data_IF_944598085462
#
_entry.id   IF_944598085462
#
_cell.length_a   1.000
_cell.length_b   1.000
_cell.length_c   1.000
_cell.angle_alpha   90.00
_cell.angle_beta   90.00
_cell.angle_gamma   90.00
#
_symmetry.space_group_name_H-M   'P 1'
#
loop_
_entity.id
_entity.type
_entity.pdbx_description
1 polymer ?
#
# COMPACT_ATOMS: atom_id res chain seq x y z
N UNK A 1 -27.58 12.30 -3.73
CA UNK A 1 -28.41 11.15 -3.38
C UNK A 1 -27.38 10.06 -3.61
N UNK A 2 -25.97 9.86 -3.00
CA UNK A 2 -24.84 8.71 -3.31
C UNK A 2 -24.82 7.68 -2.49
N UNK A 3 -25.56 6.75 -1.93
CA UNK A 3 -25.69 5.42 -1.36
C UNK A 3 -24.63 4.81 -0.78
N UNK A 4 -23.95 5.36 -0.15
CA UNK A 4 -22.83 4.70 0.71
C UNK A 4 -23.22 3.11 1.14
N UNK A 5 -22.70 2.41 -0.27
CA UNK A 5 -22.67 0.84 0.27
C UNK A 5 -21.60 0.10 1.57
N UNK A 6 -21.91 0.03 2.18
CA UNK A 6 -21.27 -0.19 3.02
C UNK A 6 -20.61 -1.83 2.79
N UNK A 7 -19.34 -2.03 2.67
CA UNK A 7 -18.57 -3.16 2.53
C UNK A 7 -18.29 -3.51 3.81
N UNK A 8 -19.65 -4.18 4.49
CA UNK A 8 -19.52 -5.09 5.47
C UNK A 8 -18.27 -6.41 5.28
N UNK A 9 -17.16 -6.16 5.82
CA UNK A 9 -16.09 -7.10 6.21
C UNK A 9 -16.46 -7.48 7.49
N UNK A 10 -17.09 -8.79 7.59
CA UNK A 10 -16.94 -9.65 8.25
C UNK A 10 -16.28 -9.73 8.99
N UNK A 11 -16.27 -8.96 10.43
CA UNK A 11 -15.68 -9.30 11.29
C UNK A 11 -15.29 -11.46 12.19
N UNK A 12 -14.57 -11.80 11.51
CA UNK A 12 -14.26 -13.55 12.10
C UNK A 12 -14.40 -13.19 13.70
N UNK A 13 -15.18 -12.98 14.60
CA UNK A 13 -15.76 -13.20 15.51
C UNK A 13 -14.81 -14.48 16.66
N UNK A 14 -13.98 -14.27 17.09
CA UNK A 14 -13.28 -14.87 17.88
C UNK A 14 -14.31 -15.04 18.90
N UNK A 15 -15.98 -15.84 19.00
CA UNK A 15 -17.00 -16.12 19.76
C UNK A 15 -16.21 -17.39 20.43
N UNK A 16 -15.53 -17.83 21.32
CA UNK A 16 -15.21 -18.51 22.10
C UNK A 16 -13.62 -19.03 22.70
N UNK A 17 -14.23 -19.14 23.92
CA UNK A 17 -13.13 -19.46 25.25
C UNK A 17 -12.23 -17.70 25.64
N UNK A 18 -12.77 -16.75 26.34
CA UNK A 18 -12.21 -16.47 27.03
C UNK A 18 -12.93 -16.19 28.39
N UNK A 19 -13.94 -16.78 29.38
CA UNK A 19 -14.08 -15.85 30.84
C UNK A 19 -12.56 -15.75 31.37
N UNK A 20 -11.98 -14.82 31.52
CA UNK A 20 -11.32 -14.57 32.53
C UNK A 20 -11.47 -12.21 32.89
N UNK A 21 -12.18 -12.16 33.70
CA UNK A 21 -11.95 -10.92 34.53
C UNK A 21 -10.75 -10.64 34.95
N UNK A 22 -9.83 -10.07 34.72
CA UNK A 22 -8.89 -8.87 35.46
C UNK A 22 -8.18 -8.17 34.32
N UNK A 23 -8.35 -6.97 34.55
CA UNK A 23 -7.69 -5.58 33.93
C UNK A 23 -7.58 -5.97 32.36
N UNK A 24 -9.01 -5.52 31.59
CA UNK A 24 -8.36 -4.52 30.70
C UNK A 24 -8.14 -3.22 30.78
N UNK A 25 -6.91 -2.44 29.88
CA UNK A 25 -6.90 -1.19 30.31
C UNK A 25 -8.19 -0.65 29.38
N UNK A 26 -8.24 0.69 30.22
CA UNK A 26 -9.83 1.36 29.60
C UNK A 26 -9.95 1.24 28.16
N UNK A 27 -10.78 0.48 27.39
CA UNK A 27 -11.35 0.82 25.66
C UNK A 27 -12.26 2.06 25.62
N UNK A 28 -11.59 3.06 26.64
CA UNK A 28 -12.53 4.63 26.38
C UNK A 28 -11.45 5.24 26.00
N UNK A 29 -11.12 6.21 25.46
CA UNK A 29 -10.05 7.08 25.30
C UNK A 29 -11.08 8.62 24.47
N UNK A 30 -10.55 9.39 25.80
CA UNK A 30 -10.95 10.65 25.21
C UNK A 30 -9.88 11.85 24.73
N UNK A 31 -9.63 12.74 23.70
CA UNK A 31 -9.02 13.45 23.33
C UNK A 31 -9.33 14.92 23.10
N UNK A 32 -9.08 15.33 24.01
CA UNK A 32 -9.45 16.72 23.97
C UNK A 32 -8.60 18.23 23.48
N UNK A 33 -9.27 19.10 23.56
CA UNK A 33 -8.89 20.14 22.78
C UNK A 33 -7.83 20.69 21.19
N UNK A 34 -7.90 19.72 20.68
CA UNK A 34 -7.23 19.08 19.16
C UNK A 34 -8.32 20.13 18.34
N UNK A 35 -7.28 20.21 17.03
CA UNK A 35 -8.17 20.60 15.98
C UNK A 35 -8.46 19.26 15.05
N UNK A 36 -9.67 19.01 14.75
CA UNK A 36 -10.21 18.17 13.97
C UNK A 36 -9.63 18.01 12.37
N UNK A 37 -9.36 17.71 11.99
CA UNK A 37 -8.87 17.96 10.20
C UNK A 37 -10.27 16.69 9.58
N UNK A 38 -10.96 17.32 8.60
CA UNK A 38 -11.91 17.07 8.15
C UNK A 38 -11.19 16.86 6.39
N UNK A 39 -10.51 15.67 5.97
CA UNK A 39 -9.97 15.40 4.74
C UNK A 39 -10.84 15.65 3.50
N UNK A 40 -11.89 15.23 4.00
CA UNK A 40 -13.11 15.65 2.64
C UNK A 40 -13.63 16.82 2.26
N UNK A 41 -13.69 17.67 3.39
CA UNK A 41 -14.50 18.85 2.99
C UNK A 41 -13.05 19.78 3.46
N UNK A 42 -12.20 19.53 3.34
CA UNK A 42 -10.97 20.54 3.99
C UNK A 42 -11.33 21.52 6.07
N UNK A 43 -12.47 21.23 6.29
CA UNK A 43 -12.39 21.65 6.85
C UNK A 43 -11.72 21.44 8.12
N UNK A 44 -11.29 22.70 9.28
CA UNK A 44 -10.44 22.43 10.52
C UNK A 44 -11.58 22.66 11.55
N UNK A 45 -11.75 22.01 12.51
CA UNK A 45 -12.91 22.58 13.61
C UNK A 45 -11.93 21.98 15.14
N UNK A 46 -12.23 22.76 16.04
CA UNK A 46 -11.94 22.65 17.91
C UNK A 46 -13.09 21.66 18.76
N UNK A 47 -12.48 20.61 18.47
CA UNK A 47 -13.47 19.55 18.71
C UNK A 47 -12.68 18.13 19.24
N UNK A 48 -13.71 17.91 20.77
CA UNK A 48 -13.09 16.54 21.67
C UNK A 48 -13.41 15.67 20.40
N UNK A 49 -12.94 14.67 20.75
CA UNK A 49 -13.16 13.05 20.19
C UNK A 49 -13.10 12.13 21.24
N UNK A 50 -14.07 11.08 21.11
CA UNK A 50 -14.59 10.44 22.48
C UNK A 50 -14.44 8.94 21.54
N UNK A 51 -13.43 7.32 22.14
CA UNK A 51 -13.04 6.50 21.57
C UNK A 51 -14.12 5.63 22.15
N UNK A 52 -14.56 4.65 21.93
CA UNK A 52 -15.09 3.46 23.17
C UNK A 52 -15.20 1.78 21.95
N UNK A 53 -14.37 0.71 22.25
CA UNK A 53 -14.49 -0.01 21.71
C UNK A 53 -14.08 -0.21 20.21
N UNK A 54 -13.33 0.77 19.81
CA UNK A 54 -12.38 1.09 18.67
C UNK A 54 -14.09 2.29 17.86
N UNK A 55 -14.79 2.36 18.02
CA UNK A 55 -15.64 3.31 17.56
C UNK A 55 -15.59 4.83 18.24
N UNK A 56 -15.36 5.71 17.00
CA UNK A 56 -15.15 7.35 17.51
C UNK A 56 -16.66 7.47 17.45
N UNK A 57 -17.04 8.54 18.54
CA UNK A 57 -18.00 9.78 19.02
C UNK A 57 -17.61 10.94 19.06
N UNK A 58 -18.62 12.03 18.86
CA UNK A 58 -18.45 13.15 19.14
C UNK A 58 -18.83 14.03 20.12
N UNK A 59 -19.66 12.96 20.69
CA UNK A 59 -20.10 13.65 21.96
C UNK A 59 -19.51 12.26 23.06
N UNK A 60 -19.57 12.70 24.66
CA UNK A 60 -19.02 11.68 25.41
C UNK A 60 -20.45 10.78 25.59
N UNK A 61 -20.31 9.61 25.88
CA UNK A 61 -21.97 8.27 26.55
C UNK A 61 -21.88 9.13 27.79
N UNK A 62 -22.89 8.42 28.46
CA UNK A 62 -22.94 9.27 29.89
C UNK A 62 -23.22 7.85 30.56
N UNK A 63 -22.23 8.11 31.29
CA UNK A 63 -21.95 7.19 32.70
C UNK A 63 -20.82 5.80 32.44
N UNK A 64 -19.76 6.84 31.34
CA UNK A 64 -18.35 6.02 30.86
C UNK A 64 -17.42 7.03 31.17
N UNK A 65 -16.61 6.25 31.86
CA UNK A 65 -14.95 6.74 32.38
C UNK A 65 -14.00 7.10 31.11
N UNK A 66 -13.25 8.11 30.73
CA UNK A 66 -12.14 8.09 30.03
C UNK A 66 -10.99 8.30 30.30
N UNK A 67 -9.99 7.30 29.97
CA UNK A 67 -8.77 8.11 29.80
C UNK A 67 -8.34 9.32 29.00
N UNK A 68 -7.88 10.26 29.35
CA UNK A 68 -7.91 11.50 28.37
C UNK A 68 -6.62 12.01 28.06
N UNK A 69 -6.26 12.27 26.83
CA UNK A 69 -5.13 13.29 25.72
C UNK A 69 -5.73 14.43 25.78
N UNK A 70 -4.65 15.42 26.33
CA UNK A 70 -4.90 17.11 25.78
C UNK A 70 -4.44 17.03 24.28
N UNK A 71 -5.00 17.50 23.43
CA UNK A 71 -4.51 17.89 22.08
C UNK A 71 -4.26 18.56 22.04
N UNK A 72 -4.44 19.91 22.89
CA UNK A 72 -4.36 21.48 22.77
C UNK A 72 -2.80 21.90 21.94
N UNK A 73 -3.24 22.61 20.57
CA UNK A 73 -2.25 22.86 19.81
C UNK A 73 -2.03 21.86 18.85
N UNK A 74 -2.87 20.47 18.96
CA UNK A 74 -2.27 19.48 17.94
C UNK A 74 -3.30 19.44 16.40
N UNK A 75 -2.99 18.92 16.17
CA UNK A 75 -3.98 18.10 14.93
C UNK A 75 -4.70 16.90 15.14
N UNK A 76 -6.03 16.77 14.97
CA UNK A 76 -6.52 15.32 14.89
C UNK A 76 -7.14 15.15 13.29
N UNK A 77 -6.42 14.19 13.09
CA UNK A 77 -6.54 13.72 11.44
C UNK A 77 -6.67 12.23 11.93
N UNK A 78 -7.38 11.79 10.41
CA UNK A 78 -7.81 10.17 10.60
C UNK A 78 -6.08 9.25 10.47
N UNK A 79 -5.85 8.77 10.99
CA UNK A 79 -4.52 7.82 10.53
C UNK A 79 -4.24 7.17 9.17
N UNK A 80 -2.97 7.54 8.62
CA UNK A 80 -2.68 7.61 7.60
C UNK A 80 -3.20 6.39 6.60
N UNK A 81 -2.90 5.69 5.38
CA UNK A 81 -2.94 4.66 4.94
C UNK A 81 -1.67 4.65 4.04
N UNK A 82 -0.76 3.55 4.36
CA UNK A 82 0.30 3.30 2.99
C UNK A 82 -0.01 2.07 2.61
N UNK A 83 -0.17 2.27 0.98
CA UNK A 83 -0.57 0.90 -0.23
C UNK A 83 0.82 0.50 -0.40
N UNK A 84 2.19 0.93 -0.21
CA UNK A 84 3.28 0.29 -0.38
C UNK A 84 4.20 0.36 0.46
N UNK A 85 4.51 -0.89 1.32
CA UNK A 85 5.21 -1.00 2.46
C UNK A 85 6.31 -2.85 2.58
N UNK A 86 7.68 -2.40 2.36
CA UNK A 86 8.14 -3.93 2.61
C UNK A 86 8.24 -4.03 3.83
N UNK A 87 7.80 -5.10 4.61
CA UNK A 87 8.08 -5.21 5.69
C UNK A 87 9.27 -6.40 5.89
N UNK A 88 10.49 -6.91 4.77
CA UNK A 88 10.72 -8.06 4.34
C UNK A 88 10.85 -9.66 4.98
N UNK A 89 9.75 -9.69 5.98
CA UNK A 89 9.38 -10.98 6.65
C UNK A 89 8.62 -11.66 6.01
N UNK A 90 8.60 -12.83 5.61
CA UNK A 90 9.86 -13.52 5.77
C UNK A 90 10.38 -13.16 5.11
N UNK A 91 12.22 -13.90 5.41
CA UNK A 91 13.14 -13.99 4.43
C UNK A 91 14.35 -13.11 5.05
N UNK A 92 13.90 -12.06 5.14
CA UNK A 92 15.21 -11.08 5.28
C UNK A 92 15.41 -10.46 6.97
N UNK A 93 14.80 -10.52 7.54
CA UNK A 93 14.16 -10.07 8.80
C UNK A 93 15.55 -9.63 9.29
N UNK A 94 16.52 -9.65 9.32
CA UNK A 94 18.00 -8.97 9.68
C UNK A 94 17.76 -7.29 8.66
N UNK A 95 16.88 -6.86 7.67
CA UNK A 95 16.69 -6.06 6.80
C UNK A 95 15.18 -5.15 7.35
N UNK A 96 14.37 -6.24 8.33
CA UNK A 96 13.10 -5.69 8.66
C UNK A 96 12.15 -6.68 8.98
N UNK A 97 11.18 -6.54 10.17
CA UNK A 97 10.11 -7.65 10.64
C UNK A 97 8.86 -6.73 10.71
N UNK A 98 7.87 -7.80 10.46
CA UNK A 98 6.73 -7.38 10.29
C UNK A 98 6.36 -6.27 12.26
N UNK A 99 7.15 -6.87 13.04
CA UNK A 99 7.11 -6.20 14.67
C UNK A 99 7.68 -4.72 14.43
N UNK A 100 9.11 -4.50 13.78
CA UNK A 100 9.78 -3.51 13.48
C UNK A 100 8.99 -2.39 12.56
N UNK A 101 8.76 -2.68 10.99
CA UNK A 101 7.97 -1.75 10.53
C UNK A 101 6.42 -1.29 11.16
N UNK A 102 6.03 -2.41 12.03
CA UNK A 102 4.69 -2.05 12.46
C UNK A 102 4.69 -0.38 13.28
N UNK A 103 5.99 -0.81 14.19
CA UNK A 103 6.43 0.56 14.81
C UNK A 103 7.18 1.83 14.47
N UNK A 104 7.64 1.36 13.57
CA UNK A 104 8.02 2.72 12.35
C UNK A 104 6.56 2.91 11.83
N UNK A 105 5.78 2.36 11.09
CA UNK A 105 4.20 2.92 10.86
C UNK A 105 3.63 3.71 11.87
N UNK A 106 3.56 3.51 12.96
CA UNK A 106 2.60 3.79 14.01
C UNK A 106 3.51 5.01 13.99
N UNK A 107 4.55 5.05 14.35
CA UNK A 107 5.22 6.50 14.14
C UNK A 107 5.26 7.46 13.59
N UNK A 108 5.20 6.97 12.17
CA UNK A 108 4.81 7.79 10.92
C UNK A 108 3.59 8.51 10.69
N UNK A 109 2.33 7.61 12.01
CA UNK A 109 1.07 8.03 11.99
C UNK A 109 -0.08 6.93 11.01
N UNK A 110 1.14 6.13 10.58
CA UNK A 110 0.47 5.01 9.52
C UNK A 110 -0.58 4.38 10.57
N UNK A 111 -2.15 4.16 10.30
CA UNK A 111 -3.20 3.17 10.72
C UNK A 111 -3.01 1.91 10.40
N UNK A 112 -2.11 2.33 8.98
CA UNK A 112 -2.83 0.96 7.65
C UNK A 112 -1.76 0.90 6.68
N UNK A 113 -0.96 -0.40 6.44
CA UNK A 113 -0.07 -0.34 5.28
C UNK A 113 -0.08 -1.72 4.84
N UNK A 114 -0.11 -1.93 3.48
CA UNK A 114 -0.50 -2.81 2.54
C UNK A 114 1.48 -2.99 2.25
N UNK A 115 1.67 -4.81 2.53
CA UNK A 115 2.74 -5.37 2.73
C UNK A 115 3.03 -5.74 0.97
N UNK A 116 4.33 -5.39 0.35
CA UNK A 116 4.81 -5.87 -0.78
C UNK A 116 4.93 -7.59 -1.01
N UNK A 117 4.70 -8.44 -1.81
CA UNK A 117 5.09 -9.81 -1.94
C UNK A 117 6.21 -10.67 -1.94
N UNK A 118 7.24 -9.57 -2.19
CA UNK A 118 8.42 -10.02 -2.90
C UNK A 118 9.39 -10.14 -1.69
N UNK A 119 9.21 -10.63 -0.23
CA UNK A 119 9.29 -11.69 0.63
C UNK A 119 9.85 -12.64 0.13
N UNK A 120 10.99 -13.46 1.07
CA UNK A 120 11.57 -14.85 0.68
C UNK A 120 11.04 -16.04 2.10
N UNK A 121 10.21 -17.19 1.24
CA UNK A 121 9.43 -17.11 -0.11
C UNK A 121 8.45 -15.88 -0.41
N UNK A 122 8.33 -15.70 -1.82
CA UNK A 122 7.28 -14.76 -2.03
C UNK A 122 6.12 -15.25 -2.05
N UNK A 123 4.71 -14.41 -1.69
CA UNK A 123 3.77 -14.34 -1.43
C UNK A 123 2.77 -15.07 -2.62
N UNK A 124 3.30 -16.00 -3.12
CA UNK A 124 2.33 -16.79 -4.39
C UNK A 124 1.03 -17.51 -4.32
N UNK A 125 0.81 -17.91 -2.58
CA UNK A 125 0.08 -18.88 -2.59
C UNK A 125 -0.80 -18.29 -1.25
N UNK A 126 -1.72 -19.03 -1.05
CA UNK A 126 -2.95 -18.70 -0.11
C UNK A 126 -2.52 -19.46 1.27
N UNK A 127 -1.30 -19.81 1.68
CA UNK A 127 -0.60 -20.60 2.65
C UNK A 127 0.16 -19.36 3.17
N UNK A 128 1.01 -18.87 2.24
CA UNK A 128 1.42 -17.49 2.36
C UNK A 128 0.86 -15.94 3.06
N UNK A 129 -0.32 -16.04 2.42
CA UNK A 129 -1.22 -15.28 2.43
C UNK A 129 -1.55 -14.97 3.91
N UNK A 130 -2.25 -16.26 4.53
CA UNK A 130 -2.73 -16.84 5.69
C UNK A 130 -1.63 -16.83 6.40
N UNK A 131 0.34 -16.93 6.60
CA UNK A 131 1.13 -16.99 7.30
C UNK A 131 1.02 -15.15 7.73
N UNK A 132 1.13 -14.25 6.33
CA UNK A 132 1.42 -12.78 6.94
C UNK A 132 0.58 -12.44 7.83
N UNK A 133 -1.44 -12.83 7.59
CA UNK A 133 -2.34 -12.41 8.37
C UNK A 133 -1.93 -12.93 10.00
N UNK A 134 -1.69 -13.99 10.06
CA UNK A 134 -1.64 -14.42 11.22
C UNK A 134 -0.31 -13.88 12.11
N UNK A 135 0.84 -13.95 11.46
CA UNK A 135 2.10 -13.57 12.33
C UNK A 135 1.58 -11.67 12.55
N UNK A 136 0.81 -11.09 11.47
CA UNK A 136 0.68 -9.46 11.39
C UNK A 136 -0.44 -9.78 12.94
N UNK A 137 -1.26 -10.39 12.89
CA UNK A 137 -2.19 -10.54 14.16
C UNK A 137 -1.74 -10.81 15.59
N UNK A 138 -0.71 -10.98 15.97
CA UNK A 138 -0.39 -11.03 16.89
C UNK A 138 0.57 -9.40 16.86
N UNK A 139 0.79 -8.34 15.91
CA UNK A 139 0.91 -7.14 16.36
C UNK A 139 -0.21 -6.42 15.96
N UNK A 140 -0.67 -6.01 16.83
CA UNK A 140 -1.97 -5.50 17.33
C UNK A 140 -2.30 -3.47 17.17
N UNK A 141 -0.75 -3.14 16.69
CA UNK A 141 -0.54 -1.82 16.80
C UNK A 141 -0.48 -0.87 15.11
N UNK A 142 -0.42 -1.38 14.07
CA UNK A 142 -0.97 -1.09 13.24
C UNK A 142 -1.79 -2.08 12.14
N UNK A 143 -2.60 -1.77 10.74
CA UNK A 143 -3.09 -2.83 10.30
C UNK A 143 -2.49 -3.27 8.96
N UNK A 144 -2.11 -4.47 8.76
CA UNK A 144 -1.73 -5.03 7.94
C UNK A 144 -1.90 -5.51 7.08
N UNK A 145 -2.25 -5.04 5.54
CA UNK A 145 -2.84 -5.83 4.62
C UNK A 145 -1.76 -6.64 3.41
N UNK A 146 -1.89 -7.98 3.30
CA UNK A 146 -0.97 -8.73 2.68
C UNK A 146 -1.46 -8.56 0.88
N UNK A 147 -0.33 -7.81 0.63
CA UNK A 147 -0.62 -7.92 -1.78
C UNK A 147 0.09 -9.76 -1.38
N UNK A 148 -0.97 -10.15 -2.88
CA UNK A 148 -0.35 -11.17 -3.17
C UNK A 148 0.77 -11.38 -4.61
N UNK A 149 1.26 -12.19 -5.07
CA UNK A 149 2.05 -12.20 -6.41
C UNK A 149 1.03 -12.34 -7.69
N UNK A 150 1.12 -11.74 -8.68
CA UNK A 150 0.90 -11.81 -10.45
C UNK A 150 1.35 -13.22 -10.52
N UNK A 151 2.20 -13.29 -10.14
CA UNK A 151 3.06 -15.20 -10.88
C UNK A 151 3.74 -15.94 -10.02
N UNK A 152 3.79 -16.57 -10.30
CA UNK A 152 4.50 -18.03 -9.19
C UNK A 152 5.68 -17.60 -9.15
N UNK A 153 6.20 -17.38 -7.72
CA UNK A 153 7.78 -16.61 -7.87
C UNK A 153 8.03 -15.77 -8.33
N UNK A 154 7.13 -14.75 -8.18
CA UNK A 154 7.15 -13.35 -9.20
C UNK A 154 8.34 -13.59 -10.69
N UNK A 155 7.89 -14.87 -11.20
CA UNK A 155 8.88 -14.70 -12.43
C UNK A 155 8.69 -14.10 -13.61
N UNK A 156 7.41 -14.10 -13.25
CA UNK A 156 6.81 -13.21 -14.88
C UNK A 156 6.32 -14.65 -15.96
N UNK A 157 6.42 -15.85 -15.38
CA UNK A 157 6.03 -16.79 -16.49
C UNK A 157 5.27 -17.46 -16.28
N UNK A 158 4.36 -17.65 -15.28
CA UNK A 158 3.25 -18.14 -14.80
C UNK A 158 1.80 -17.88 -13.92
N UNK A 159 1.35 -17.68 -14.61
CA UNK A 159 0.02 -17.01 -13.45
C UNK A 159 -0.04 -17.77 -11.83
N UNK A 160 0.27 -16.73 -10.59
CA UNK A 160 0.09 -17.21 -9.52
C UNK A 160 -1.67 -17.92 -9.10
N UNK A 161 -1.82 -18.48 -8.32
CA UNK A 161 -2.90 -18.86 -7.76
C UNK A 161 -4.31 -17.76 -6.63
N UNK A 162 -4.41 -16.75 -7.95
CA UNK A 162 -5.11 -15.67 -7.64
C UNK A 162 -6.48 -15.84 -6.66
N UNK A 163 -6.92 -16.53 -7.20
CA UNK A 163 -8.36 -16.69 -6.31
C UNK A 163 -8.47 -17.24 -5.22
N UNK A 164 -7.34 -18.56 -4.93
CA UNK A 164 -6.97 -18.66 -3.60
C UNK A 164 -6.54 -18.22 -2.46
N UNK A 165 -5.56 -17.00 -3.17
CA UNK A 165 -5.03 -16.25 -2.45
C UNK A 165 -5.66 -14.65 -2.26
N UNK A 166 -7.13 -14.43 -3.11
CA UNK A 166 -7.78 -13.42 -2.71
C UNK A 166 -9.10 -13.78 -1.65
N UNK A 167 -9.14 -15.18 -1.46
CA UNK A 167 -10.08 -15.87 -0.70
C UNK A 167 -9.52 -16.35 0.91
N UNK A 168 -7.70 -16.36 0.99
CA UNK A 168 -7.14 -15.91 1.81
C UNK A 168 -6.93 -15.20 2.64
N UNK A 169 -7.00 -13.45 2.09
CA UNK A 169 -7.79 -12.04 2.29
C UNK A 169 -6.24 -11.12 1.48
N UNK A 170 -5.66 -11.57 0.25
CA UNK A 170 -5.21 -11.04 -0.32
C UNK A 170 -5.88 -9.66 -0.87
N UNK A 171 -5.01 -8.51 -0.50
CA UNK A 171 -5.98 -7.08 -0.83
C UNK A 171 -5.57 -6.62 -2.14
N UNK A 172 -4.95 -7.13 -2.97
CA UNK A 172 -4.11 -6.10 -4.20
C UNK A 172 -2.90 -7.31 -4.52
N UNK A 173 -2.61 -7.58 -5.76
CA UNK A 173 -2.11 -8.33 -6.78
C UNK A 173 -0.72 -7.63 -7.17
N UNK A 174 0.54 -7.50 -7.28
CA UNK A 174 1.49 -7.23 -8.02
C UNK A 174 2.78 -8.03 -7.91
N UNK A 175 3.87 -8.33 -8.92
CA UNK A 175 5.15 -8.59 -9.08
C UNK A 175 6.15 -7.62 -8.66
N UNK A 176 5.94 -6.83 -7.63
CA UNK A 176 6.35 -5.89 -7.27
C UNK A 176 8.31 -5.97 -7.15
N UNK A 177 9.17 -4.99 -7.62
CA UNK A 177 10.56 -5.52 -7.72
C UNK A 177 10.92 -6.03 -8.58
N UNK A 178 9.86 -6.70 -9.71
CA UNK A 178 9.85 -7.31 -11.15
C UNK A 178 8.57 -6.64 -11.55
N UNK A 179 8.60 -7.30 -13.19
CA UNK A 179 7.79 -6.90 -14.02
C UNK A 179 7.02 -8.24 -14.62
N UNK A 180 6.01 -8.03 -15.10
CA UNK A 180 5.49 -9.33 -16.22
C UNK A 180 5.48 -8.40 -17.67
N UNK A 181 6.30 -9.37 -18.45
CA UNK A 181 6.43 -8.55 -19.46
C UNK A 181 5.95 -9.33 -20.71
N UNK A 182 4.99 -10.56 -20.21
CA UNK A 182 4.45 -10.86 -21.66
C UNK A 182 3.03 -10.20 -21.51
N UNK A 183 2.41 -9.84 -22.56
CA UNK A 183 1.01 -9.27 -22.19
C UNK A 183 -0.01 -10.33 -22.31
N UNK A 184 0.29 -11.19 -22.67
CA UNK A 184 -0.62 -12.21 -23.02
C UNK A 184 -1.34 -12.75 -21.14
N UNK A 185 -0.35 -13.09 -20.71
CA UNK A 185 -0.04 -13.73 -19.31
C UNK A 185 -0.53 -11.99 -18.70
N UNK A 186 -0.11 -11.09 -18.63
CA UNK A 186 -0.66 -9.76 -17.75
C UNK A 186 -2.13 -9.55 -18.41
N UNK A 187 -2.68 -9.56 -19.33
CA UNK A 187 -3.90 -9.91 -19.68
C UNK A 187 -5.16 -10.57 -19.19
N UNK A 188 -4.76 -12.06 -19.32
CA UNK A 188 -5.17 -13.05 -18.37
C UNK A 188 -4.82 -12.63 -17.03
N UNK A 189 -4.43 -12.61 -16.30
CA UNK A 189 -4.19 -12.06 -15.09
C UNK A 189 -5.35 -10.68 -14.52
N UNK A 190 -5.48 -9.90 -15.80
CA UNK A 190 -6.25 -8.51 -15.53
C UNK A 190 -7.46 -9.29 -15.61
N UNK A 191 -8.13 -9.78 -16.28
CA UNK A 191 -9.27 -10.34 -16.83
C UNK A 191 -9.25 -11.14 -15.32
N UNK A 192 -8.58 -11.62 -14.84
CA UNK A 192 -9.13 -12.99 -13.68
C UNK A 192 -9.00 -11.61 -11.97
N UNK A 193 -8.64 -10.74 -12.42
CA UNK A 193 -8.32 -9.42 -11.08
C UNK A 193 -9.64 -9.08 -11.22
N UNK A 194 -10.03 -8.45 -12.42
CA UNK A 194 -11.63 -8.06 -12.49
C UNK A 194 -12.40 -8.83 -11.89
N UNK A 195 -12.32 -10.10 -12.72
CA UNK A 195 -13.29 -11.19 -11.92
C UNK A 195 -13.79 -10.99 -10.74
N UNK A 196 -11.89 -11.12 -9.88
CA UNK A 196 -12.52 -11.15 -8.67
C UNK A 196 -12.53 -9.70 -7.56
N UNK A 197 -12.95 -8.52 -8.42
CA UNK A 197 -12.70 -6.67 -8.35
C UNK A 197 -11.68 -6.51 -7.11
N UNK A 198 -10.71 -6.99 -7.87
CA UNK A 198 -9.47 -6.65 -7.10
C UNK A 198 -8.58 -6.30 -7.91
N UNK A 199 -7.62 -4.79 -7.48
CA UNK A 199 -6.77 -4.16 -8.24
C UNK A 199 -5.61 -4.91 -8.57
N UNK A 200 -4.89 -4.64 -9.64
CA UNK A 200 -3.34 -4.68 -9.89
C UNK A 200 -2.85 -3.65 -9.87
N UNK A 201 -1.45 -3.63 -8.92
CA UNK A 201 -0.47 -2.94 -8.94
C UNK A 201 0.50 -3.17 -10.07
N UNK A 202 1.01 -2.67 -10.68
CA UNK A 202 2.20 -2.61 -11.42
C UNK A 202 3.00 -1.67 -10.78
N UNK A 203 4.66 -2.59 -10.52
CA UNK A 203 5.49 -1.57 -10.53
C UNK A 203 6.42 -1.67 -11.99
N UNK A 204 6.00 -0.25 -12.35
CA UNK A 204 6.53 -0.27 -14.04
C UNK A 204 7.74 0.18 -14.04
N UNK A 205 8.63 -1.11 -14.62
CA UNK A 205 9.73 -0.75 -15.11
C UNK A 205 10.61 -2.49 -16.29
N UNK A 206 10.35 -1.47 -17.54
CA UNK A 206 11.18 -2.68 -18.90
C UNK A 206 11.93 -2.67 -18.29
N UNK A 207 12.44 -3.81 -17.68
CA UNK A 207 13.87 -4.52 -17.05
C UNK A 207 14.70 -4.98 -18.14
N UNK A 208 14.33 -4.97 -19.56
CA UNK A 208 15.12 -5.03 -20.82
C UNK A 208 15.80 -3.85 -21.12
N UNK A 209 14.82 -2.43 -20.78
CA UNK A 209 15.20 -1.48 -21.21
C UNK A 209 15.84 -0.50 -20.22
N UNK A 210 16.06 -1.08 -18.83
CA UNK A 210 16.69 -0.76 -18.03
C UNK A 210 18.18 -1.24 -17.41
N UNK A 211 18.33 -2.60 -17.76
CA UNK A 211 19.61 -3.29 -18.03
C UNK A 211 19.89 -3.12 -16.53
N UNK A 212 20.79 -3.19 -16.49
CA UNK A 212 21.81 -2.89 -15.07
C UNK A 212 21.78 -1.86 -14.56
N UNK A 213 20.70 -0.90 -15.08
CA UNK A 213 21.18 0.22 -14.61
C UNK A 213 20.99 0.60 -13.11
N UNK A 214 21.17 1.68 -12.73
CA UNK A 214 21.20 2.34 -10.73
C UNK A 214 20.63 3.39 -10.52
N UNK A 215 20.85 4.32 -11.93
CA UNK A 215 20.63 5.57 -11.89
C UNK A 215 19.94 6.27 -12.85
N UNK A 216 18.73 7.05 -12.67
CA UNK A 216 17.95 7.87 -14.02
C UNK A 216 19.42 8.41 -14.83
N UNK A 217 19.45 8.23 -16.30
CA UNK A 217 19.71 8.45 -17.40
C UNK A 217 19.83 10.12 -17.39
N UNK A 218 20.94 10.51 -17.08
CA UNK A 218 20.73 12.16 -17.37
C UNK A 218 22.46 12.52 -17.63
N UNK A 219 22.43 13.76 -17.39
CA UNK A 219 24.22 14.48 -16.81
C UNK A 219 25.01 13.60 -15.52
N UNK A 220 24.06 13.31 -14.65
CA UNK A 220 25.18 12.65 -13.51
C UNK A 220 25.48 11.72 -13.24
N UNK A 221 24.31 10.74 -13.90
CA UNK A 221 24.80 9.57 -14.46
C UNK A 221 26.04 8.90 -15.17
N UNK A 222 26.45 10.20 -15.88
CA UNK A 222 27.42 10.21 -17.05
C UNK A 222 28.79 10.76 -15.88
N UNK A 223 28.65 11.57 -15.53
CA UNK A 223 29.23 11.96 -14.18
C UNK A 223 30.13 11.46 -13.54
N UNK A 224 29.28 10.49 -12.84
CA UNK A 224 29.77 9.46 -12.06
C UNK A 224 30.16 8.17 -12.82
N UNK A 225 29.88 8.16 -13.74
CA UNK A 225 30.33 6.97 -14.63
C UNK A 225 29.49 5.85 -14.28
N UNK A 226 28.22 6.03 -13.80
CA UNK A 226 27.12 4.89 -13.11
C UNK A 226 26.16 4.09 -14.40
N UNK A 227 25.65 2.92 -14.40
CA UNK A 227 24.71 2.40 -15.24
C UNK A 227 23.88 3.12 -15.50
N UNK A 228 23.10 3.76 -16.26
CA UNK A 228 21.85 4.32 -16.32
C UNK A 228 20.12 3.49 -16.65
N UNK A 229 19.40 4.15 -15.89
CA UNK A 229 17.76 3.82 -16.24
C UNK A 229 17.27 4.41 -16.77
N UNK A 230 16.45 4.36 -18.67
CA UNK A 230 16.22 5.27 -19.43
C UNK A 230 15.00 5.56 -18.72
N UNK A 231 14.13 6.79 -18.66
CA UNK A 231 12.76 6.78 -18.89
C UNK A 231 11.53 5.97 -19.58
N UNK A 232 12.22 5.49 -20.58
CA UNK A 232 11.35 4.82 -21.21
C UNK A 232 11.44 2.86 -20.98
N UNK A 233 12.40 2.89 -19.72
CA UNK A 233 11.91 2.21 -18.84
C UNK A 233 11.02 1.76 -18.08
N UNK A 234 9.81 2.95 -17.55
CA UNK A 234 8.87 2.91 -16.89
C UNK A 234 8.01 3.31 -17.75
N UNK A 235 7.94 4.42 -18.56
CA UNK A 235 6.94 5.03 -19.34
C UNK A 235 6.09 4.18 -20.31
N UNK A 236 6.88 3.23 -21.02
CA UNK A 236 6.10 1.95 -22.20
C UNK A 236 5.87 0.78 -21.11
N UNK A 237 5.66 0.44 -20.27
CA UNK A 237 5.12 -0.53 -19.05
C UNK A 237 3.63 0.71 -18.86
N UNK A 238 3.32 1.46 -18.10
CA UNK A 238 2.41 2.31 -18.20
C UNK A 238 1.42 2.40 -19.24
N UNK A 239 2.16 2.56 -20.65
CA UNK A 239 1.75 2.82 -22.29
C UNK A 239 0.88 1.63 -22.09
N UNK A 240 1.52 0.17 -22.08
CA UNK A 240 1.11 -1.12 -21.96
C UNK A 240 -0.05 -1.02 -21.27
N UNK A 241 -0.08 -0.88 -19.98
CA UNK A 241 -1.56 -1.33 -19.11
C UNK A 241 -2.00 -0.55 -19.04
N UNK A 242 -1.81 0.62 -19.25
CA UNK A 242 -3.27 1.58 -19.75
C UNK A 242 -3.99 0.66 -21.00
N UNK A 243 -3.80 0.29 -22.15
CA UNK A 243 -3.85 -0.65 -23.31
C UNK A 243 -4.62 -1.98 -22.38
N UNK A 244 -4.06 -2.13 -21.46
CA UNK A 244 -4.61 -3.73 -21.44
C UNK A 244 -5.45 -3.32 -20.15
N UNK A 245 -5.74 -2.37 -19.09
CA UNK A 245 -6.54 -1.62 -18.34
C UNK A 245 -8.18 -1.27 -19.35
N UNK A 246 -7.49 -1.12 -20.88
CA UNK A 246 -8.46 -0.45 -21.25
C UNK A 246 -9.37 -1.58 -21.99
N UNK A 247 -8.89 -2.38 -22.35
CA UNK A 247 -9.52 -4.01 -22.64
C UNK A 247 -10.43 -5.34 -21.80
N UNK A 248 -9.74 -4.58 -20.61
CA UNK A 248 -10.16 -5.84 -19.78
C UNK A 248 -11.01 -5.08 -18.45
N UNK A 249 -10.94 -3.78 -18.41
CA UNK A 249 -11.36 -2.88 -17.60
C UNK A 249 -11.03 -2.97 -15.85
N UNK A 250 -9.69 -4.13 -15.73
CA UNK A 250 -8.92 -4.38 -14.60
C UNK A 250 -9.13 -2.92 -13.72
N UNK A 251 -9.07 -2.97 -12.27
CA UNK A 251 -8.37 -1.37 -11.89
C UNK A 251 -6.94 -2.21 -12.06
N UNK A 252 -6.29 -0.97 -11.99
CA UNK A 252 -4.85 -0.88 -12.52
C UNK A 252 -4.39 0.38 -11.42
N UNK A 253 -3.39 0.50 -10.69
CA UNK A 253 -2.41 1.19 -10.01
C UNK A 253 -1.12 1.11 -9.98
N UNK A 254 -0.19 2.43 -10.84
CA UNK A 254 1.06 2.30 -11.08
C UNK A 254 2.00 2.61 -9.75
N UNK A 255 2.66 2.00 -9.56
CA UNK A 255 3.46 2.30 -8.59
C UNK A 255 4.30 3.11 -8.37
N UNK A 256 4.93 3.89 -7.63
CA UNK A 256 5.99 5.09 -7.45
C UNK A 256 5.75 5.76 -8.51
N UNK A 257 5.50 6.87 -9.50
CA UNK A 257 5.80 7.41 -10.91
C UNK A 257 7.39 8.55 -10.71
N UNK A 258 7.71 8.37 -11.55
CA UNK A 258 9.34 8.73 -11.60
C UNK A 258 9.50 9.93 -12.50
N UNK A 259 8.71 9.73 -13.61
CA UNK A 259 8.33 10.28 -15.01
C UNK A 259 7.42 11.15 -15.73
N UNK A 260 7.59 12.38 -15.94
CA UNK A 260 6.92 13.45 -16.66
C UNK A 260 5.69 12.48 -17.74
N UNK A 261 6.62 11.72 -18.63
CA UNK A 261 6.18 10.64 -19.73
C UNK A 261 4.35 10.25 -19.13
N UNK A 262 4.79 8.96 -17.78
CA UNK A 262 3.88 8.56 -17.93
C UNK A 262 2.90 9.03 -16.69
N UNK A 263 3.37 10.31 -16.06
CA UNK A 263 2.15 10.96 -15.57
C UNK A 263 1.00 11.87 -16.92
N UNK A 264 2.25 12.14 -18.00
CA UNK A 264 1.08 12.48 -19.00
C UNK A 264 -0.02 11.60 -19.64
N UNK A 265 0.66 10.50 -19.25
CA UNK A 265 0.08 9.26 -20.21
C UNK A 265 -1.39 8.97 -19.01
N UNK A 266 -1.13 8.96 -17.63
CA UNK A 266 -2.23 8.29 -16.49
C UNK A 266 -2.76 9.81 -17.05
N UNK A 267 -2.99 10.74 -16.45
CA UNK A 267 -3.47 11.76 -16.86
C UNK A 267 -4.74 11.53 -17.92
N UNK A 268 -4.37 11.53 -19.24
CA UNK A 268 -5.07 10.82 -20.59
C UNK A 268 -5.78 9.85 -20.16
N UNK A 269 -5.23 8.53 -19.59
CA UNK A 269 -6.06 7.77 -19.14
C UNK A 269 -7.40 8.18 -18.25
N UNK A 270 -7.14 8.31 -17.62
CA UNK A 270 -8.16 9.00 -16.28
C UNK A 270 -9.27 9.79 -16.93
N UNK A 271 -8.72 11.19 -17.96
CA UNK A 271 -9.64 11.60 -18.32
C UNK A 271 -10.98 10.88 -19.27
N UNK A 272 -10.59 9.79 -19.68
CA UNK A 272 -10.82 8.83 -20.39
C UNK A 272 -11.97 8.19 -19.90
N UNK A 273 -12.03 8.04 -18.25
CA UNK A 273 -12.57 7.24 -17.16
C UNK A 273 -12.15 5.85 -17.17
N UNK A 274 -10.68 5.77 -17.93
CA UNK A 274 -10.22 4.46 -17.36
C UNK A 274 -9.95 3.86 -15.60
N UNK A 275 -9.99 2.71 -15.07
CA UNK A 275 -9.77 2.53 -13.78
C UNK A 275 -8.46 2.39 -13.22
N UNK A 276 -7.84 3.66 -13.71
CA UNK A 276 -6.24 3.46 -13.79
C UNK A 276 -6.00 4.39 -12.52
N UNK A 277 -5.00 4.45 -11.45
CA UNK A 277 -4.57 5.30 -10.70
C UNK A 277 -3.16 4.87 -10.41
N UNK A 278 -2.21 6.01 -9.84
CA UNK A 278 -1.40 5.66 -9.38
C UNK A 278 -0.71 6.59 -8.21
N UNK A 279 0.80 6.31 -7.92
CA UNK A 279 1.29 7.06 -6.49
C UNK A 279 2.40 7.48 -6.84
N UNK A 280 2.55 8.47 -6.13
CA UNK A 280 4.20 9.09 -6.03
C UNK A 280 4.89 8.64 -4.66
N UNK A 281 6.29 8.58 -4.31
CA UNK A 281 6.67 8.44 -3.07
C UNK A 281 7.65 9.59 -2.54
N UNK A 282 7.27 10.44 -1.03
CA UNK A 282 7.83 11.30 -0.40
C UNK A 282 8.94 11.92 -0.99
N UNK A 283 10.40 10.56 -1.37
CA UNK A 283 11.35 11.38 -2.18
C UNK A 283 10.97 11.78 -3.48
N UNK A 284 10.60 10.91 -4.40
CA UNK A 284 10.36 11.08 -5.62
C UNK A 284 9.32 12.89 -5.79
N UNK A 285 8.66 13.27 -4.94
CA UNK A 285 8.37 14.73 -5.10
C UNK A 285 9.45 15.80 -4.25
N UNK A 286 10.30 15.33 -3.55
CA UNK A 286 11.54 16.37 -2.51
C UNK A 286 12.64 16.47 -3.37
N UNK A 287 13.03 15.16 -3.95
CA UNK A 287 14.68 15.31 -4.29
C UNK A 287 14.44 14.68 -5.91
N UNK A 288 15.48 15.19 -6.55
CA UNK A 288 15.54 14.83 -7.58
C UNK A 288 16.73 14.26 -8.14
N UNK A 289 17.55 14.02 -9.13
CA UNK A 289 18.74 13.71 -9.96
C UNK A 289 19.89 14.66 -9.21
N UNK A 290 19.83 16.00 -9.06
CA UNK A 290 20.63 16.66 -8.59
C UNK A 290 21.10 16.66 -7.19
N UNK A 291 20.71 16.04 -6.29
CA UNK A 291 20.62 15.68 -4.90
C UNK A 291 21.55 14.38 -5.17
N UNK A 292 21.79 13.95 -5.86
CA UNK A 292 22.73 12.92 -6.03
C UNK A 292 23.81 13.18 -6.21
N UNK A 293 25.22 13.33 -5.06
CA UNK A 293 26.32 14.15 -5.85
C UNK A 293 27.51 13.40 -5.92
N UNK A 294 27.50 11.76 -5.29
CA UNK A 294 28.13 10.81 -5.42
C UNK A 294 27.94 9.28 -5.59
N UNK A 295 28.28 8.68 -5.55
CA UNK A 295 28.32 7.39 -6.07
C UNK A 295 27.69 6.61 -4.08
N UNK A 296 26.20 7.07 -3.86
CA UNK A 296 25.90 6.74 -2.64
C UNK A 296 24.15 6.32 -2.55
N UNK A 297 23.89 4.94 -2.32
CA UNK A 297 22.67 4.06 -2.59
C UNK A 297 21.70 4.59 -1.27
N UNK A 298 21.75 5.68 -0.37
CA UNK A 298 21.15 6.46 0.35
C UNK A 298 20.55 7.88 -0.90
N UNK A 299 20.81 7.40 -2.01
CA UNK A 299 19.83 8.93 -2.85
C UNK A 299 19.58 8.06 -4.05
#
# INVERSE_FOLDING_TARGET
MLTMRHYQYHHLTTNGLMKNKKNKPNDSLAILNGTLLNPVSGKEEKKNIYIRNGVIFFLPERNVSYSEINAEGLFIAPALIDIHVHLREPGNEEDETISSGSTAAVKGGFGTVLAMPNTKPPVDSADMILRIITRSSNNKIVRILPAGCLTEKREGRKKAKLIEMSKAGAMAFTDDGTTVHDNNLMRDIMFTLKALNKPLLDHAMDCRIAGDGVIRRGYLSRRLKLKEIPAAAEYKMVERDIALCKETGCRVHIQHISTFQSLQLLAEAQRKGLPITAEATPHHLLLCNDDIKRDDANF
#
